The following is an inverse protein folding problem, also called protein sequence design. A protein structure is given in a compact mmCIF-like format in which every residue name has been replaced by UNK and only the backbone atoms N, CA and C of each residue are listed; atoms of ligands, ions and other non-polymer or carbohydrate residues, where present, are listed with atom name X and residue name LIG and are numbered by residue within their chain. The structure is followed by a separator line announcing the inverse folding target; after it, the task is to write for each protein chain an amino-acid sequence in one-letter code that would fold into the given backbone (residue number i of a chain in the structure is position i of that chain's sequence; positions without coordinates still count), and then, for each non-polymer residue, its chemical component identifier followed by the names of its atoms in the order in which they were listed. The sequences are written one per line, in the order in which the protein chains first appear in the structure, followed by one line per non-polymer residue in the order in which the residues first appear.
data_IF_032385945954
#
_entry.id   IF_032385945954
#
_cell.length_a   1.000
_cell.length_b   1.000
_cell.length_c   1.000
_cell.angle_alpha   90.00
_cell.angle_beta   90.00
_cell.angle_gamma   90.00
#
_symmetry.space_group_name_H-M   'P 1'
#
loop_
_entity.id
_entity.type
_entity.pdbx_description
1 polymer ?
#
# COMPACT_ATOMS: atom_id res chain seq x y z
N UNK A 1 -31.93 -49.54 70.70
CA UNK A 1 -31.61 -48.56 69.29
C UNK A 1 -31.48 -48.67 68.14
N UNK A 2 -32.17 -49.08 67.35
CA UNK A 2 -32.27 -48.34 66.36
C UNK A 2 -30.89 -47.70 65.61
N UNK A 3 -30.97 -48.01 64.30
CA UNK A 3 -31.64 -47.99 63.17
C UNK A 3 -31.59 -48.44 62.03
N UNK A 4 -32.43 -49.39 61.34
CA UNK A 4 -32.58 -49.91 59.86
C UNK A 4 -32.63 -48.55 59.17
N UNK A 5 -31.59 -48.56 57.51
CA UNK A 5 -31.42 -47.86 56.42
C UNK A 5 -31.06 -48.91 55.53
N UNK A 6 -32.21 -48.64 54.55
CA UNK A 6 -32.33 -49.65 53.07
C UNK A 6 -31.22 -48.83 51.97
N UNK A 7 -31.09 -49.36 50.87
CA UNK A 7 -30.20 -48.84 50.34
C UNK A 7 -31.33 -48.06 49.33
N UNK A 8 -30.95 -47.01 48.62
CA UNK A 8 -31.90 -46.23 47.65
C UNK A 8 -31.44 -46.84 46.24
N UNK A 9 -32.34 -47.63 45.39
CA UNK A 9 -32.61 -47.39 43.93
C UNK A 9 -32.48 -45.88 43.25
N UNK A 10 -31.25 -46.06 42.62
CA UNK A 10 -31.09 -45.14 41.38
C UNK A 10 -31.84 -45.25 39.96
N UNK A 11 -32.83 -44.24 39.83
CA UNK A 11 -33.76 -43.93 38.56
C UNK A 11 -33.43 -44.53 37.70
N UNK A 12 -33.84 -45.21 36.63
CA UNK A 12 -33.51 -45.04 35.35
C UNK A 12 -33.54 -43.70 34.51
N UNK A 13 -32.08 -43.39 33.91
CA UNK A 13 -31.77 -42.32 32.77
C UNK A 13 -32.79 -42.53 31.71
N UNK A 14 -33.45 -41.53 31.00
CA UNK A 14 -33.80 -41.69 30.07
C UNK A 14 -33.22 -41.94 28.59
N UNK A 15 -33.46 -43.07 28.01
CA UNK A 15 -32.93 -42.61 26.46
C UNK A 15 -33.26 -42.19 25.70
N UNK A 16 -32.39 -40.54 25.35
CA UNK A 16 -32.63 -40.30 23.79
C UNK A 16 -32.21 -40.38 22.89
N UNK A 17 -32.48 -40.60 21.77
CA UNK A 17 -32.10 -41.08 20.47
C UNK A 17 -31.44 -39.91 19.48
N UNK A 18 -30.38 -39.67 19.36
CA UNK A 18 -29.64 -39.71 18.28
C UNK A 18 -30.34 -38.87 17.50
N UNK A 19 -29.48 -37.45 16.94
CA UNK A 19 -29.49 -36.60 15.33
C UNK A 19 -27.75 -36.06 15.54
N UNK A 20 -27.37 -37.06 14.27
CA UNK A 20 -26.52 -36.21 13.68
C UNK A 20 -26.83 -35.13 12.91
N UNK A 21 -25.92 -33.86 13.05
CA UNK A 21 -26.08 -32.77 12.51
C UNK A 21 -24.80 -32.11 12.37
N UNK A 22 -23.52 -32.74 11.86
CA UNK A 22 -22.93 -31.67 11.18
C UNK A 22 -23.31 -30.68 10.93
N UNK A 23 -22.87 -29.47 12.15
CA UNK A 23 -22.58 -27.92 11.97
C UNK A 23 -21.35 -27.60 12.35
N UNK A 24 -20.49 -27.97 11.08
CA UNK A 24 -19.12 -26.65 10.76
C UNK A 24 -20.08 -25.54 10.77
N UNK A 25 -20.00 -24.93 11.92
CA UNK A 25 -20.36 -23.34 11.80
C UNK A 25 -18.90 -22.67 11.25
N UNK A 26 -19.22 -21.95 10.29
CA UNK A 26 -18.20 -21.64 9.50
C UNK A 26 -18.29 -19.99 10.38
N UNK A 27 -17.64 -19.99 11.33
CA UNK A 27 -17.49 -18.74 12.22
C UNK A 27 -17.03 -17.66 11.10
N UNK A 28 -18.00 -16.97 10.89
CA UNK A 28 -17.94 -15.90 9.87
C UNK A 28 -16.55 -15.10 10.50
N UNK A 29 -15.72 -15.07 10.36
CA UNK A 29 -14.25 -14.51 10.42
C UNK A 29 -13.94 -12.83 10.14
N UNK A 30 -14.16 -12.07 11.61
CA UNK A 30 -14.63 -10.67 10.82
C UNK A 30 -12.94 -10.11 10.67
N UNK A 31 -13.06 -9.00 10.05
CA UNK A 31 -11.60 -8.25 9.47
C UNK A 31 -12.17 -7.18 10.91
N UNK A 32 -11.14 -7.13 11.46
CA UNK A 32 -10.86 -5.13 12.37
C UNK A 32 -10.03 -4.77 11.99
N UNK A 33 -10.36 -3.27 11.41
CA UNK A 33 -9.53 -2.06 11.22
C UNK A 33 -9.75 -1.11 12.08
N UNK A 34 -8.20 -0.30 12.14
CA UNK A 34 -8.50 0.71 13.33
C UNK A 34 -8.45 2.02 12.39
N UNK A 35 -9.39 2.97 11.53
CA UNK A 35 -9.66 4.33 11.51
C UNK A 35 -10.30 5.31 12.64
N UNK A 36 -8.50 6.10 12.71
CA UNK A 36 -8.67 7.18 13.79
C UNK A 36 -9.08 6.67 15.02
N UNK A 37 -8.56 5.79 15.85
CA UNK A 37 -9.12 4.98 16.85
C UNK A 37 -10.09 4.18 16.94
N UNK A 38 -10.63 4.02 15.71
CA UNK A 38 -12.21 3.56 16.15
C UNK A 38 -11.75 2.26 15.04
N UNK A 39 -12.26 0.74 16.20
CA UNK A 39 -12.08 -0.22 15.36
C UNK A 39 -13.68 -0.60 14.38
N UNK A 40 -13.25 -0.30 13.29
CA UNK A 40 -14.65 -1.23 12.11
C UNK A 40 -14.49 -2.60 12.23
N UNK A 41 -15.47 -3.07 12.07
CA UNK A 41 -15.57 -5.08 12.15
C UNK A 41 -16.39 -5.04 10.56
N UNK A 42 -15.88 -5.86 9.84
CA UNK A 42 -16.30 -6.22 8.75
C UNK A 42 -16.27 -7.78 8.39
N UNK A 43 -17.58 -8.31 8.07
CA UNK A 43 -17.39 -9.70 7.66
C UNK A 43 -16.22 -10.29 6.39
N UNK A 44 -15.75 -11.24 6.62
CA UNK A 44 -15.02 -11.98 5.61
C UNK A 44 -15.84 -11.95 4.98
N UNK A 45 -15.63 -11.96 3.28
CA UNK A 45 -16.57 -12.53 1.76
C UNK A 45 -17.47 -11.61 1.68
N UNK A 46 -18.41 -11.12 2.51
CA UNK A 46 -19.00 -9.25 1.96
C UNK A 46 -18.29 -8.37 1.42
N UNK A 47 -18.65 -8.44 0.24
CA UNK A 47 -17.84 -7.62 -0.83
C UNK A 47 -17.47 -6.43 -0.38
N UNK A 48 -16.00 -5.74 -0.09
CA UNK A 48 -15.24 -4.92 0.02
C UNK A 48 -13.74 -4.93 -0.70
N UNK A 49 -13.95 -6.67 -1.83
CA UNK A 49 -13.11 -6.32 -2.55
C UNK A 49 -13.39 -6.58 -4.22
N UNK A 50 -12.65 -6.38 -5.00
CA UNK A 50 -12.65 -6.37 -6.75
C UNK A 50 -12.63 -8.20 -6.87
N UNK A 51 -13.92 -8.26 -8.25
CA UNK A 51 -13.67 -10.03 -8.42
C UNK A 51 -12.06 -10.37 -8.91
N UNK A 52 -11.91 -11.58 -8.55
CA UNK A 52 -10.27 -11.70 -8.88
C UNK A 52 -9.80 -11.59 -9.96
N UNK A 53 -10.48 -11.73 -11.11
CA UNK A 53 -10.03 -10.79 -12.46
C UNK A 53 -10.23 -9.19 -12.88
N UNK A 54 -11.06 -8.77 -12.20
CA UNK A 54 -10.42 -7.32 -12.26
C UNK A 54 -9.11 -6.82 -11.36
N UNK A 55 -8.93 -7.86 -9.96
CA UNK A 55 -8.05 -7.14 -9.14
C UNK A 55 -6.84 -7.15 -10.05
N UNK A 56 -6.61 -8.58 -10.80
CA UNK A 56 -5.27 -9.45 -11.34
C UNK A 56 -5.45 -7.98 -13.32
N UNK A 57 -6.12 -7.12 -13.59
CA UNK A 57 -6.48 -6.48 -14.30
C UNK A 57 -5.83 -4.93 -13.76
N UNK A 58 -6.10 -4.70 -12.73
CA UNK A 58 -5.91 -3.50 -12.24
C UNK A 58 -4.33 -3.88 -11.98
N UNK A 59 -3.74 -4.74 -11.40
CA UNK A 59 -2.29 -5.18 -10.88
C UNK A 59 -1.38 -5.06 -12.13
N UNK A 60 -1.74 -6.06 -13.06
CA UNK A 60 -1.05 -6.01 -14.31
C UNK A 60 -1.25 -4.34 -15.43
N UNK A 61 -2.33 -3.67 -14.73
CA UNK A 61 -2.77 -2.65 -16.02
C UNK A 61 -1.81 -1.43 -15.21
N UNK A 62 -1.88 -1.40 -13.67
CA UNK A 62 -1.03 -0.60 -13.37
C UNK A 62 0.55 -0.56 -13.57
N UNK A 63 1.34 -1.91 -13.47
CA UNK A 63 2.70 -2.11 -13.85
C UNK A 63 3.22 -1.82 -15.82
N UNK A 64 2.00 -2.07 -15.81
CA UNK A 64 2.33 -1.93 -17.45
C UNK A 64 2.23 -0.30 -17.91
N UNK A 65 1.06 0.25 -17.26
CA UNK A 65 1.05 1.68 -17.47
C UNK A 65 2.34 2.40 -17.05
N UNK A 66 2.67 1.92 -15.84
CA UNK A 66 4.14 2.52 -15.10
C UNK A 66 5.88 2.13 -16.19
N UNK A 67 5.57 0.88 -16.91
CA UNK A 67 6.65 0.30 -17.99
C UNK A 67 6.37 1.26 -18.94
N UNK A 68 5.01 1.56 -19.59
CA UNK A 68 4.80 1.94 -21.13
C UNK A 68 5.10 3.35 -20.84
N UNK A 69 4.71 4.56 -19.60
CA UNK A 69 4.89 5.65 -19.73
C UNK A 69 6.14 5.74 -19.26
N UNK A 70 7.13 4.63 -18.38
CA UNK A 70 8.55 5.35 -18.24
C UNK A 70 9.62 5.42 -19.38
N UNK A 71 8.87 4.09 -20.32
CA UNK A 71 9.75 4.40 -21.88
C UNK A 71 8.91 4.90 -22.50
N UNK A 72 7.85 5.56 -22.66
CA UNK A 72 7.86 6.69 -23.55
C UNK A 72 8.35 8.02 -23.33
N UNK A 73 8.25 7.78 -21.93
CA UNK A 73 9.00 9.26 -21.01
C UNK A 73 10.28 9.67 -21.56
N UNK A 74 10.78 8.43 -21.59
CA UNK A 74 12.64 8.43 -21.88
C UNK A 74 12.91 8.48 -22.97
N UNK A 75 12.16 8.13 -24.17
CA UNK A 75 12.35 7.62 -25.26
C UNK A 75 11.91 8.57 -26.52
N UNK A 76 10.99 8.86 -25.95
CA UNK A 76 10.28 9.90 -26.68
C UNK A 76 9.62 11.11 -26.51
N UNK A 77 9.45 11.60 -25.34
CA UNK A 77 8.73 12.62 -24.59
C UNK A 77 9.33 13.45 -24.55
N UNK A 78 10.48 12.76 -23.76
CA UNK A 78 11.91 13.76 -23.30
C UNK A 78 12.49 14.71 -23.86
N UNK A 79 13.15 13.74 -24.58
CA UNK A 79 14.00 13.99 -25.89
C UNK A 79 12.87 15.08 -27.07
N UNK A 80 11.85 14.55 -27.16
CA UNK A 80 10.99 15.85 -28.14
C UNK A 80 10.76 17.43 -27.35
N UNK A 81 10.53 16.97 -26.15
CA UNK A 81 10.35 18.55 -25.03
C UNK A 81 11.66 19.52 -25.27
N UNK A 82 13.06 18.64 -25.09
CA UNK A 82 14.48 19.05 -25.08
C UNK A 82 14.93 19.56 -26.67
N UNK A 83 14.32 18.89 -27.58
CA UNK A 83 14.46 19.52 -28.75
C UNK A 83 13.56 20.60 -29.35
N UNK A 84 12.19 20.72 -29.26
CA UNK A 84 11.60 21.71 -29.69
C UNK A 84 10.97 22.75 -28.56
N UNK A 85 10.74 22.39 -27.58
CA UNK A 85 10.31 23.30 -26.06
C UNK A 85 11.54 23.24 -25.22
N UNK A 86 12.67 23.63 -25.70
CA UNK A 86 13.83 23.54 -24.90
C UNK A 86 14.40 24.28 -23.50
N UNK A 87 13.08 25.95 -23.81
CA UNK A 87 13.13 26.57 -22.42
C UNK A 87 11.78 25.82 -21.66
N UNK A 88 11.09 25.46 -21.78
CA UNK A 88 10.14 24.45 -21.22
C UNK A 88 10.55 23.19 -20.65
N UNK A 89 11.94 22.37 -21.09
CA UNK A 89 12.33 21.39 -20.99
C UNK A 89 13.00 22.19 -19.21
N UNK A 90 13.83 22.81 -19.81
CA UNK A 90 14.75 23.46 -18.90
C UNK A 90 14.67 23.96 -17.78
N UNK A 91 13.34 24.63 -17.64
CA UNK A 91 12.03 25.13 -16.25
C UNK A 91 11.84 23.74 -15.70
N UNK A 92 11.68 23.32 -16.47
CA UNK A 92 10.74 21.66 -16.15
C UNK A 92 12.04 20.69 -15.24
N UNK A 93 13.22 20.42 -15.99
CA UNK A 93 14.37 20.05 -15.45
C UNK A 93 14.44 20.68 -13.87
N UNK A 94 14.96 22.04 -14.00
CA UNK A 94 15.29 23.18 -12.73
C UNK A 94 14.56 22.80 -11.82
N UNK A 95 13.03 22.51 -11.75
CA UNK A 95 11.87 22.11 -10.73
C UNK A 95 11.68 21.19 -10.51
N UNK A 96 11.60 20.26 -11.11
CA UNK A 96 11.09 18.63 -11.21
C UNK A 96 11.92 18.29 -9.40
N UNK A 97 13.66 18.16 -9.86
CA UNK A 97 14.11 17.52 -8.39
C UNK A 97 13.54 17.99 -7.32
N UNK A 98 13.56 19.35 -6.62
CA UNK A 98 12.74 20.24 -5.82
C UNK A 98 11.31 19.60 -5.30
N UNK A 99 10.95 20.20 -6.43
CA UNK A 99 9.63 19.67 -6.42
C UNK A 99 8.77 17.73 -5.70
N UNK A 100 9.63 16.95 -6.91
CA UNK A 100 9.31 15.99 -6.53
C UNK A 100 10.52 15.64 -5.24
N UNK A 101 10.85 15.88 -5.07
CA UNK A 101 11.66 15.58 -3.67
C UNK A 101 11.08 16.21 -2.42
N UNK A 102 10.24 17.11 -2.48
CA UNK A 102 9.13 17.63 -1.97
C UNK A 102 8.16 16.77 -1.37
N UNK A 103 7.51 16.28 -2.40
CA UNK A 103 6.49 15.19 -2.39
C UNK A 103 6.97 13.91 -1.14
N UNK A 104 8.30 13.30 -2.03
CA UNK A 104 8.75 12.16 -0.92
C UNK A 104 8.74 12.43 0.52
N UNK A 105 9.73 13.41 0.62
CA UNK A 105 9.51 13.82 1.89
C UNK A 105 8.78 13.98 2.84
N UNK A 106 7.32 14.59 2.08
CA UNK A 106 5.98 14.67 2.77
C UNK A 106 5.82 13.54 2.78
N UNK A 107 5.77 12.46 2.14
CA UNK A 107 5.12 11.38 2.31
C UNK A 107 5.75 10.15 3.24
N UNK A 108 6.95 10.67 3.23
CA UNK A 108 8.39 9.81 4.08
C UNK A 108 7.93 10.43 5.43
N UNK A 109 7.58 11.55 5.73
CA UNK A 109 7.17 12.22 6.91
C UNK A 109 5.53 11.38 7.65
N UNK A 110 4.67 11.30 6.66
CA UNK A 110 3.49 10.89 6.74
C UNK A 110 4.11 9.59 6.89
N UNK A 111 4.53 8.83 6.60
CA UNK A 111 4.30 7.18 7.23
C UNK A 111 4.49 6.96 8.46
N UNK A 112 5.09 8.33 9.28
CA UNK A 112 5.78 8.04 11.17
C UNK A 112 4.81 9.16 11.59
N UNK A 113 3.78 9.96 10.82
CA UNK A 113 2.86 10.91 11.51
C UNK A 113 1.71 10.40 11.56
N UNK A 114 1.14 9.45 10.22
CA UNK A 114 0.05 8.38 10.30
C UNK A 114 0.02 6.95 10.10
N UNK A 115 1.54 6.60 11.19
CA UNK A 115 1.49 5.44 10.36
C UNK A 115 0.92 4.09 10.85
N UNK A 116 -0.57 4.19 11.50
CA UNK A 116 -1.47 2.92 11.74
C UNK A 116 -2.22 3.21 9.98
N UNK A 117 -2.53 4.33 9.18
CA UNK A 117 -3.06 4.51 8.28
C UNK A 117 -2.33 3.67 6.84
N UNK A 118 -1.04 3.89 7.07
CA UNK A 118 -0.44 3.54 6.22
C UNK A 118 0.00 1.93 6.17
N UNK A 119 0.07 1.52 7.65
CA UNK A 119 -0.23 -0.25 7.80
C UNK A 119 -1.77 -0.54 7.24
N UNK A 120 -2.62 -0.43 7.50
CA UNK A 120 -3.72 -0.25 6.98
C UNK A 120 -3.81 -1.02 5.94
N UNK A 121 -3.15 -0.27 4.85
CA UNK A 121 -3.18 -0.58 3.28
C UNK A 121 -1.77 -1.25 2.46
N UNK A 122 -1.48 -2.06 3.39
CA UNK A 122 -0.19 -2.92 3.35
C UNK A 122 -0.67 -4.28 3.20
N UNK A 123 -0.60 -4.73 1.68
CA UNK A 123 -1.08 -6.23 1.37
C UNK A 123 -1.07 -6.90 2.28
N UNK A 124 -2.21 -7.59 2.73
CA UNK A 124 -1.85 -9.13 3.60
C UNK A 124 -1.62 -10.85 2.46
N UNK A 125 -1.00 -10.89 3.95
CA UNK A 125 -0.47 -12.48 3.15
C UNK A 125 -1.68 -13.18 2.39
N UNK A 126 -0.81 -13.88 1.07
CA UNK A 126 -1.68 -14.11 0.43
C UNK A 126 -2.24 -12.98 -0.84
N UNK A 127 -2.34 -12.24 -0.53
CA UNK A 127 -3.21 -11.09 -1.50
C UNK A 127 -2.81 -11.25 -3.12
N UNK A 128 -4.00 -11.14 -4.02
CA UNK A 128 -3.57 -11.74 -4.91
C UNK A 128 -3.30 -13.29 -5.69
N UNK A 129 -3.43 -14.12 -4.63
CA UNK A 129 -2.90 -15.31 -4.56
C UNK A 129 -1.31 -15.52 -4.61
N UNK A 130 -0.62 -14.38 -4.68
CA UNK A 130 0.97 -14.88 -4.72
C UNK A 130 1.96 -13.94 -3.90
N UNK A 131 1.29 -12.94 -3.20
CA UNK A 131 1.70 -11.66 -2.24
C UNK A 131 2.35 -12.08 -0.90
N UNK A 132 3.59 -12.43 -0.72
CA UNK A 132 3.90 -13.35 0.39
C UNK A 132 5.15 -12.47 0.84
N UNK A 133 5.08 -11.47 1.48
CA UNK A 133 6.14 -10.33 1.66
C UNK A 133 6.62 -10.86 2.93
N UNK A 134 7.92 -11.24 3.38
CA UNK A 134 8.40 -11.45 4.85
C UNK A 134 8.52 -10.00 5.44
N UNK A 135 8.61 -9.52 6.73
CA UNK A 135 8.36 -8.89 7.34
C UNK A 135 6.68 -8.59 8.04
N UNK A 136 6.91 -7.62 8.90
CA UNK A 136 5.79 -6.98 9.60
C UNK A 136 5.11 -5.48 8.57
N UNK A 137 4.34 -5.17 8.38
CA UNK A 137 3.31 -3.98 7.74
C UNK A 137 4.20 -2.53 8.56
N UNK A 138 4.10 -2.68 9.63
CA UNK A 138 4.98 -1.57 10.68
C UNK A 138 6.38 -1.99 9.72
N UNK A 139 7.24 -2.81 9.69
CA UNK A 139 8.71 -2.97 9.27
C UNK A 139 8.55 -1.78 7.75
N UNK A 140 7.98 -2.29 7.15
CA UNK A 140 7.90 -1.86 5.56
C UNK A 140 7.51 -0.27 5.56
N UNK A 141 6.68 -0.39 6.47
CA UNK A 141 6.14 1.70 6.28
C UNK A 141 7.45 2.49 7.11
N UNK A 142 8.26 1.59 7.80
CA UNK A 142 9.12 2.60 8.51
C UNK A 142 10.25 2.50 7.41
N UNK A 143 10.34 1.33 6.88
CA UNK A 143 11.78 1.70 6.37
C UNK A 143 11.68 2.38 4.56
N UNK A 144 10.22 2.25 4.31
CA UNK A 144 9.99 3.14 2.74
C UNK A 144 9.88 4.85 3.18
N UNK A 145 9.49 5.02 4.58
CA UNK A 145 9.33 6.50 5.11
C UNK A 145 10.77 6.88 5.44
N UNK A 146 11.99 5.96 5.84
CA UNK A 146 12.88 6.24 5.80
C UNK A 146 13.78 6.86 4.33
N UNK A 147 12.96 5.82 3.62
CA UNK A 147 13.84 5.68 1.74
C UNK A 147 13.41 6.76 1.29
N UNK A 148 12.14 7.48 1.48
CA UNK A 148 11.55 8.47 0.67
C UNK A 148 11.73 9.60 0.87
N UNK A 149 12.33 9.82 2.70
CA UNK A 149 12.89 11.09 3.33
C UNK A 149 14.33 11.08 2.71
N UNK A 150 14.86 10.25 2.48
CA UNK A 150 16.58 10.42 2.30
C UNK A 150 16.79 10.69 0.69
N UNK A 151 15.92 9.80 -0.37
CA UNK A 151 16.00 10.13 -1.33
C UNK A 151 15.17 11.32 -1.98
N UNK A 152 13.89 11.68 -1.69
CA UNK A 152 13.43 12.91 -1.49
C UNK A 152 14.57 14.36 -1.61
N UNK A 153 14.85 13.99 -0.17
CA UNK A 153 16.14 15.15 0.58
C UNK A 153 17.02 15.08 -0.56
N UNK A 154 17.61 14.27 -0.99
CA UNK A 154 18.82 14.06 -1.69
C UNK A 154 18.30 14.85 -3.19
N UNK A 155 17.19 15.09 -3.75
CA UNK A 155 16.78 15.69 -4.46
C UNK A 155 16.43 17.12 -4.23
N UNK A 156 16.20 16.96 -3.35
CA UNK A 156 15.71 18.40 -3.28
C UNK A 156 17.30 19.72 -3.49
N UNK A 157 17.96 18.71 -2.20
CA UNK A 157 19.84 19.57 -1.72
C UNK A 157 20.21 19.31 -3.46
N UNK A 158 20.49 18.47 -4.19
CA UNK A 158 21.00 18.58 -5.20
C UNK A 158 20.75 19.29 -6.31
N UNK A 159 19.17 19.82 -6.54
CA UNK A 159 18.41 20.69 -7.24
C UNK A 159 18.20 22.01 -6.53
N UNK A 160 18.41 22.42 -5.42
CA UNK A 160 18.71 23.30 -4.60
C UNK A 160 20.27 24.08 -4.47
N UNK A 161 21.45 22.82 -4.45
CA UNK A 161 22.65 23.51 -4.03
C UNK A 161 23.17 22.87 -5.29
N UNK A 162 23.91 23.72 -6.05
CA UNK A 162 24.46 23.36 -6.89
C UNK A 162 26.15 22.94 -6.97
N UNK A 163 26.87 22.97 -5.87
CA UNK A 163 27.86 22.61 -4.96
C UNK A 163 28.26 21.39 -4.61
N UNK A 164 26.67 20.75 -3.91
CA UNK A 164 26.74 19.82 -3.50
C UNK A 164 26.85 18.45 -4.80
N UNK A 165 25.38 18.54 -5.72
CA UNK A 165 25.46 18.45 -7.50
C UNK A 165 26.79 18.02 -8.04
N UNK A 166 27.63 19.30 -8.20
CA UNK A 166 28.95 19.24 -8.72
C UNK A 166 30.08 18.36 -7.73
N UNK A 167 30.10 18.07 -6.47
CA UNK A 167 30.48 17.67 -5.48
C UNK A 167 30.26 15.93 -5.78
N UNK A 168 29.00 15.76 -5.87
CA UNK A 168 28.38 14.18 -5.83
C UNK A 168 27.17 14.46 -7.37
N UNK A 169 27.84 13.98 -8.08
CA UNK A 169 27.24 14.13 -9.66
C UNK A 169 26.51 12.55 -9.32
N UNK A 170 26.50 11.43 -8.75
CA UNK A 170 25.77 10.60 -8.78
C UNK A 170 24.47 10.32 -7.84
N UNK A 171 24.72 11.38 -7.34
CA UNK A 171 23.45 11.44 -6.21
C UNK A 171 22.20 11.65 -5.97
N UNK A 172 21.93 12.44 -7.30
CA UNK A 172 21.06 12.66 -7.67
C UNK A 172 20.01 11.72 -8.94
N UNK A 173 21.04 11.43 -10.01
CA UNK A 173 20.44 10.08 -10.35
C UNK A 173 20.00 8.83 -9.52
N UNK A 174 21.36 8.48 -8.39
CA UNK A 174 21.09 7.76 -7.41
C UNK A 174 19.48 7.83 -6.64
N UNK A 175 19.41 8.56 -6.36
CA UNK A 175 18.14 9.15 -5.67
C UNK A 175 16.82 9.08 -6.85
N UNK A 176 17.05 9.80 -7.79
CA UNK A 176 15.79 9.47 -8.68
C UNK A 176 15.62 7.94 -8.93
N UNK A 177 16.80 7.15 -9.32
CA UNK A 177 16.60 5.74 -9.49
C UNK A 177 16.14 4.76 -8.19
N UNK A 178 16.54 5.37 -7.17
CA UNK A 178 16.30 4.71 -5.22
C UNK A 178 14.48 4.84 -5.58
N UNK A 179 13.70 6.10 -5.58
CA UNK A 179 12.84 6.44 -5.32
C UNK A 179 11.84 6.14 -6.65
N UNK A 180 12.82 5.63 -7.83
CA UNK A 180 11.76 4.90 -8.89
C UNK A 180 11.31 3.40 -8.61
N UNK A 181 12.64 3.02 -7.95
CA UNK A 181 12.17 1.16 -7.32
C UNK A 181 11.53 0.93 -5.96
N UNK A 182 11.51 2.74 -5.29
CA UNK A 182 10.76 2.56 -4.13
C UNK A 182 9.17 2.26 -4.25
N UNK A 183 8.79 3.56 -5.67
CA UNK A 183 7.89 4.00 -6.84
C UNK A 183 7.28 2.39 -6.91
N UNK A 184 8.10 1.20 -7.45
CA UNK A 184 7.58 -0.08 -7.37
C UNK A 184 7.24 -0.69 -6.95
N UNK A 185 8.08 -0.65 -5.63
CA UNK A 185 7.61 -1.49 -4.50
C UNK A 185 6.67 -1.14 -3.67
N UNK A 186 6.42 -0.75 -3.41
CA UNK A 186 4.77 0.59 -3.24
C UNK A 186 3.90 0.42 -3.68
N UNK A 187 3.45 0.46 -4.98
CA UNK A 187 2.66 0.32 -5.77
C UNK A 187 1.60 -0.67 -5.66
N UNK A 188 2.02 -2.28 -4.76
CA UNK A 188 1.28 -2.85 -4.32
C UNK A 188 0.29 -2.69 -3.22
N UNK A 189 0.74 -1.43 -2.27
CA UNK A 189 0.13 -1.10 -1.38
C UNK A 189 -1.27 0.13 -1.89
N UNK A 190 -0.69 0.49 -3.15
CA UNK A 190 -1.87 1.21 -3.21
C UNK A 190 -2.97 0.83 -4.42
N UNK A 191 -2.28 -0.56 -5.52
CA UNK A 191 -3.45 -1.18 -5.96
C UNK A 191 -3.91 -1.94 -4.58
N UNK A 192 -3.82 -2.33 -3.22
CA UNK A 192 -4.52 -3.03 -2.37
C UNK A 192 -5.34 -2.40 -1.79
N UNK A 193 -5.17 -1.02 -1.40
CA UNK A 193 -6.39 0.09 -1.15
C UNK A 193 -7.29 0.31 -2.29
N UNK A 194 -6.94 0.48 -3.60
CA UNK A 194 -8.32 0.49 -4.73
C UNK A 194 -9.24 -1.09 -4.84
N UNK A 195 -8.39 -2.68 -4.63
CA UNK A 195 -8.68 -3.93 -5.14
C UNK A 195 -9.63 -4.17 -3.88
N UNK A 196 -9.23 -3.70 -2.54
CA UNK A 196 -9.68 -4.57 -1.45
C UNK A 196 -10.47 -3.47 -0.29
N UNK A 197 -10.54 -2.08 -0.76
CA UNK A 197 -11.19 -1.05 -0.51
C UNK A 197 -10.71 -1.05 1.14
N UNK A 198 -9.44 -1.21 0.90
CA UNK A 198 -8.92 -0.71 2.32
C UNK A 198 -8.56 0.74 2.49
N UNK A 199 -8.68 0.95 4.07
CA UNK A 199 -8.99 2.62 4.24
C UNK A 199 -7.54 3.21 4.08
N UNK A 200 -7.44 4.35 3.08
CA UNK A 200 -6.34 4.81 2.71
C UNK A 200 -6.34 6.23 3.56
N UNK A 201 -5.21 6.98 3.55
CA UNK A 201 -5.24 8.22 4.15
C UNK A 201 -5.97 9.21 3.88
N UNK A 202 -6.57 8.99 3.02
CA UNK A 202 -7.62 10.04 2.38
C UNK A 202 -9.02 9.58 3.16
N UNK A 203 -9.42 10.93 3.52
CA UNK A 203 -10.91 10.61 3.98
C UNK A 203 -12.21 10.36 3.41
N UNK A 204 -11.98 10.55 1.95
CA UNK A 204 -13.04 10.85 1.36
C UNK A 204 -12.40 10.14 -0.28
N UNK A 205 -13.33 9.39 -1.13
CA UNK A 205 -13.32 8.88 -2.81
C UNK A 205 -12.21 10.41 -3.01
N UNK A 206 -10.89 9.69 -3.13
CA UNK A 206 -10.18 10.89 -4.10
C UNK A 206 -10.43 11.41 -5.10
N UNK A 207 -10.84 12.65 -5.56
CA UNK A 207 -10.96 12.94 -7.29
C UNK A 207 -10.28 12.30 -8.24
N UNK A 208 -10.66 12.40 -9.49
CA UNK A 208 -9.94 11.23 -10.05
C UNK A 208 -8.59 11.74 -10.45
N UNK A 209 -8.48 13.18 -10.63
CA UNK A 209 -7.36 14.29 -10.42
C UNK A 209 -6.42 14.08 -9.52
N UNK A 210 -6.35 13.52 -8.45
CA UNK A 210 -5.74 12.93 -7.39
C UNK A 210 -4.89 11.79 -7.61
N UNK A 211 -5.84 11.03 -7.97
CA UNK A 211 -5.38 9.75 -8.49
C UNK A 211 -4.58 9.80 -9.92
N UNK A 212 -4.79 10.65 -10.48
CA UNK A 212 -3.84 10.84 -11.55
C UNK A 212 -2.83 11.90 -11.08
N UNK A 213 -2.84 12.79 -10.27
CA UNK A 213 -1.73 13.40 -9.54
C UNK A 213 -0.50 12.15 -9.13
N UNK A 214 -1.10 11.38 -8.53
CA UNK A 214 -0.45 9.74 -7.84
C UNK A 214 0.19 9.00 -9.57
N UNK A 215 -0.98 8.53 -9.83
CA UNK A 215 -0.23 8.26 -11.04
C UNK A 215 1.24 8.55 -11.83
N UNK A 216 1.08 10.31 -12.01
CA UNK A 216 2.40 11.18 -13.06
C UNK A 216 3.04 10.90 -11.72
N UNK A 217 2.63 11.55 -10.78
CA UNK A 217 4.15 11.08 -9.30
C UNK A 217 4.88 9.46 -9.97
N UNK A 218 4.35 9.11 -10.12
CA UNK A 218 4.53 7.12 -10.02
C UNK A 218 5.40 7.02 -11.57
N UNK A 219 4.40 7.66 -12.61
CA UNK A 219 5.13 7.17 -14.36
C UNK A 219 6.20 8.45 -14.98
N UNK A 220 6.98 9.16 -13.84
CA UNK A 220 7.93 9.65 -14.41
C UNK A 220 9.24 9.90 -13.25
N UNK A 221 9.74 8.64 -13.04
CA UNK A 221 11.32 8.38 -12.44
C UNK A 221 11.41 7.34 -13.24
N UNK A 222 11.97 8.26 -14.31
CA UNK A 222 13.74 7.81 -14.96
C UNK A 222 14.45 9.64 -15.30
#
# INVERSE_FOLDING_TARGET
MLLNRSPRLASPRPNVPRRNAAIVRSSSQLNEYVVNGKTITVPRGVVQQLPEPAQAAVFAGVYAALAVGTYASCTYIAPALSEHLSGLSSSFDASRGPSLGACFVAVGVAHFTSHDVFTSIYPRPGAWGFWNLPGSPSFHVNWTGVAEILGGGALILTGLVPGLADSFPQLQPAAGLGLFALTLAVSPANIYMYTHNAPGPVPEPLPWTAHFVRLLLQVRMP
#
